data_IF_390896340904
#
_entry.id   IF_390896340904
#
_cell.length_a   1.000
_cell.length_b   1.000
_cell.length_c   1.000
_cell.angle_alpha   90.00
_cell.angle_beta   90.00
_cell.angle_gamma   90.00
#
_symmetry.space_group_name_H-M   'P 1'
#
loop_
_entity.id
_entity.type
_entity.pdbx_description
1 polymer ?
#
# COMPACT_ATOMS: atom_id res chain seq x y z
N UNK A 1 2.18 5.98 53.73
CA UNK A 1 2.39 6.49 52.78
C UNK A 1 1.39 5.78 51.93
N UNK A 2 0.68 5.71 51.44
CA UNK A 2 0.67 4.34 50.61
C UNK A 2 1.11 4.84 48.97
N UNK A 3 1.92 4.27 48.95
CA UNK A 3 2.61 4.23 47.07
C UNK A 3 1.75 3.35 45.90
N UNK A 4 0.79 4.32 45.72
CA UNK A 4 0.01 3.76 44.41
C UNK A 4 0.91 3.99 43.19
N UNK A 5 1.21 2.42 43.12
CA UNK A 5 1.89 1.87 41.72
C UNK A 5 1.28 1.58 40.62
N UNK A 6 1.64 2.82 39.68
CA UNK A 6 1.29 3.31 38.33
C UNK A 6 0.95 2.06 37.56
N UNK A 7 0.40 0.96 37.57
CA UNK A 7 0.49 -0.01 36.55
C UNK A 7 0.48 1.00 35.39
N UNK A 8 1.36 0.87 33.78
CA UNK A 8 0.98 1.64 33.06
C UNK A 8 0.37 0.31 32.11
N UNK A 9 -0.72 0.08 31.77
CA UNK A 9 -0.94 -0.96 30.68
C UNK A 9 -1.15 -0.68 28.70
N UNK A 10 0.53 -0.92 28.52
CA UNK A 10 0.93 -0.99 27.44
C UNK A 10 0.17 -1.94 26.96
N UNK A 11 -1.10 -0.89 25.93
CA UNK A 11 -1.85 -1.22 24.79
C UNK A 11 -1.13 -1.77 23.83
N UNK A 12 -0.85 -2.97 23.11
CA UNK A 12 -0.25 -3.26 22.31
C UNK A 12 -1.06 -2.88 21.19
N UNK A 13 -0.17 -2.03 20.30
CA UNK A 13 -0.58 -1.72 18.76
C UNK A 13 -0.52 -2.50 17.75
N UNK A 14 -2.14 -2.85 17.44
CA UNK A 14 -2.58 -3.87 16.59
C UNK A 14 -2.15 -3.30 15.32
N UNK A 15 -1.00 -3.94 14.72
CA UNK A 15 -1.00 -3.99 13.48
C UNK A 15 -2.10 -4.37 12.81
N UNK A 16 -2.67 -3.37 11.89
CA UNK A 16 -3.70 -3.92 11.29
C UNK A 16 -3.49 -5.22 10.51
N UNK A 17 -4.48 -6.12 10.94
CA UNK A 17 -4.61 -7.20 10.47
C UNK A 17 -4.86 -7.56 8.57
N UNK A 18 -4.34 -7.17 7.74
CA UNK A 18 -4.16 -8.03 6.28
C UNK A 18 -5.68 -9.13 6.02
N UNK A 19 -6.54 -8.33 5.79
CA UNK A 19 -7.30 -9.85 5.55
C UNK A 19 -7.01 -10.18 3.49
N UNK A 20 -6.83 -11.51 3.33
CA UNK A 20 -6.23 -11.78 1.70
C UNK A 20 -7.19 -12.55 1.40
N UNK A 21 -7.82 -12.14 -0.09
CA UNK A 21 -8.66 -12.98 -0.57
C UNK A 21 -8.02 -13.26 -2.46
N UNK A 22 -8.74 -14.31 -2.91
CA UNK A 22 -8.82 -14.29 -4.32
C UNK A 22 -10.13 -13.31 -4.83
N UNK A 23 -9.31 -12.48 -5.97
CA UNK A 23 -10.62 -11.46 -6.66
C UNK A 23 -10.15 -10.36 -7.88
N UNK A 24 -11.16 -10.16 -7.92
CA UNK A 24 -10.91 -9.18 -9.46
C UNK A 24 -10.53 -7.89 -9.26
N UNK A 25 -9.99 -7.08 -10.19
CA UNK A 25 -9.46 -6.03 -10.53
C UNK A 25 -10.34 -5.18 -11.76
N UNK A 26 -10.66 -3.63 -11.58
CA UNK A 26 -10.81 -3.02 -12.45
C UNK A 26 -10.43 -2.00 -12.51
N UNK A 27 -10.10 -1.88 -13.92
CA UNK A 27 -8.80 -0.74 -14.83
C UNK A 27 -9.65 0.40 -15.78
N UNK A 28 -9.16 1.33 -15.32
CA UNK A 28 -9.66 2.33 -17.37
C UNK A 28 -8.21 1.84 -18.18
N UNK A 29 -8.95 1.46 -19.23
CA UNK A 29 -8.43 1.25 -20.24
C UNK A 29 -8.67 1.66 -21.81
N UNK A 30 -8.28 2.82 -22.19
CA UNK A 30 -8.85 3.55 -23.90
C UNK A 30 -10.07 3.41 -23.48
N UNK A 31 -10.48 4.64 -22.68
CA UNK A 31 -12.29 5.03 -22.05
C UNK A 31 -12.73 4.15 -21.90
N UNK A 32 -12.84 2.16 -21.69
CA UNK A 32 -13.37 1.48 -21.53
C UNK A 32 -13.03 0.95 -19.99
N UNK A 33 -13.52 -0.28 -19.47
CA UNK A 33 -13.31 -0.72 -18.23
C UNK A 33 -12.64 -2.00 -18.34
N UNK A 34 -11.68 -2.50 -18.04
CA UNK A 34 -11.16 -3.93 -18.46
C UNK A 34 -11.00 -4.53 -16.68
N UNK A 35 -11.51 -5.57 -16.79
CA UNK A 35 -11.63 -6.52 -15.82
C UNK A 35 -10.33 -7.78 -15.70
N UNK A 36 -9.56 -7.29 -14.65
CA UNK A 36 -8.55 -8.63 -15.10
C UNK A 36 -9.19 -9.33 -13.78
N UNK A 37 -9.33 -10.54 -14.02
CA UNK A 37 -10.18 -11.53 -13.31
C UNK A 37 -8.37 -12.19 -12.14
N UNK A 38 -8.84 -12.88 -11.19
CA UNK A 38 -8.12 -14.09 -10.43
C UNK A 38 -6.72 -14.13 -9.78
N UNK A 39 -6.90 -12.49 -9.07
CA UNK A 39 -5.44 -12.55 -8.50
C UNK A 39 -5.69 -12.36 -7.01
N UNK A 40 -4.31 -13.03 -6.28
CA UNK A 40 -4.91 -13.35 -4.68
C UNK A 40 -4.03 -11.98 -4.51
N UNK A 41 -4.63 -11.15 -3.46
CA UNK A 41 -4.31 -9.86 -2.86
C UNK A 41 -5.15 -9.54 -1.57
N UNK A 42 -4.63 -8.39 -0.69
CA UNK A 42 -4.49 -8.75 1.08
C UNK A 42 -5.05 -6.81 0.82
N UNK A 43 -5.72 -6.60 1.83
CA UNK A 43 -6.20 -5.15 2.17
C UNK A 43 -6.69 -4.83 3.44
N UNK A 44 -6.51 -4.17 3.95
CA UNK A 44 -7.40 -3.70 5.56
C UNK A 44 -8.15 -3.50 5.51
N UNK A 45 -8.92 -3.61 6.81
CA UNK A 45 -10.58 -3.27 7.64
C UNK A 45 -10.83 -2.06 6.14
N UNK A 46 -10.31 -1.24 6.58
CA UNK A 46 -10.52 0.02 6.11
C UNK A 46 -10.56 0.11 4.53
N UNK A 47 -9.84 -0.69 3.68
CA UNK A 47 -9.86 -0.84 2.21
C UNK A 47 -8.92 0.70 1.29
N UNK A 48 -8.20 0.84 2.32
CA UNK A 48 -7.47 1.83 1.84
C UNK A 48 -5.96 1.44 1.64
N UNK A 49 -5.98 0.16 2.16
CA UNK A 49 -4.34 -0.93 1.62
C UNK A 49 -4.66 -1.70 1.00
N UNK A 50 -3.91 -1.80 0.00
CA UNK A 50 -3.70 -3.31 -0.97
C UNK A 50 -2.39 -3.43 -0.90
N UNK A 51 -2.18 -4.99 -1.26
CA UNK A 51 -1.14 -5.63 -1.19
C UNK A 51 -1.17 -6.94 -2.27
N UNK A 52 0.20 -6.93 -2.92
CA UNK A 52 0.07 -8.33 -3.64
C UNK A 52 -0.05 -9.47 -2.32
N UNK A 53 0.07 -10.96 -2.37
CA UNK A 53 0.27 -11.89 -1.27
C UNK A 53 1.66 -12.06 -0.88
N UNK A 54 2.47 -11.55 -1.53
CA UNK A 54 3.92 -11.93 -1.24
C UNK A 54 4.52 -10.58 -0.80
N UNK A 55 3.74 -9.69 -0.84
CA UNK A 55 4.27 -7.83 -0.16
C UNK A 55 3.33 -8.30 1.21
N UNK A 56 2.85 -8.99 1.58
CA UNK A 56 2.46 -8.75 2.94
C UNK A 56 3.66 -8.80 3.95
N UNK A 57 4.53 -9.46 4.31
CA UNK A 57 5.25 -9.68 5.19
C UNK A 57 6.43 -8.05 4.87
N UNK A 58 6.45 -7.34 4.02
CA UNK A 58 7.22 -6.20 3.52
C UNK A 58 8.50 -6.77 2.84
N UNK A 59 8.25 -7.47 2.19
CA UNK A 59 9.91 -8.90 1.94
C UNK A 59 9.86 -8.50 0.60
N UNK A 60 8.96 -8.03 -0.34
CA UNK A 60 8.42 -7.90 -1.53
C UNK A 60 10.00 -6.69 -2.55
N UNK A 61 9.86 -6.84 -3.50
CA UNK A 61 10.45 -5.86 -4.17
C UNK A 61 10.01 -4.23 -3.77
N UNK A 62 8.59 -4.16 -3.35
CA UNK A 62 8.09 -2.65 -2.80
C UNK A 62 8.78 -2.16 -1.83
N UNK A 63 9.34 -3.09 -0.86
CA UNK A 63 10.26 -2.79 0.25
C UNK A 63 11.97 -3.15 0.56
N UNK A 64 12.33 -3.28 -0.51
CA UNK A 64 13.88 -4.18 -0.18
C UNK A 64 14.56 -3.09 -1.18
N UNK A 65 13.70 -2.23 -2.11
CA UNK A 65 14.74 -1.34 -2.60
C UNK A 65 15.51 -0.19 -1.88
N UNK A 66 16.78 -0.21 -1.50
CA UNK A 66 17.44 0.80 -0.40
C UNK A 66 17.61 1.63 -1.63
N UNK A 67 17.36 3.32 -1.46
CA UNK A 67 17.27 4.60 -2.14
C UNK A 67 17.36 5.47 -0.94
N UNK A 68 18.02 6.56 -1.32
CA UNK A 68 17.89 7.80 -0.89
C UNK A 68 16.11 8.67 -1.53
N UNK A 69 15.44 8.73 -0.81
CA UNK A 69 14.28 9.71 -1.24
C UNK A 69 14.34 10.62 -0.33
N UNK A 70 14.83 11.71 -0.93
CA UNK A 70 14.43 13.39 -0.46
C UNK A 70 13.00 13.34 -0.98
N UNK A 71 12.80 14.07 0.17
CA UNK A 71 11.33 14.55 0.02
C UNK A 71 10.53 15.38 -1.08
N UNK A 72 11.49 16.44 -1.03
CA UNK A 72 11.87 17.37 -2.31
C UNK A 72 11.19 16.65 -3.41
N UNK A 73 11.90 15.64 -3.50
CA UNK A 73 11.66 14.99 -5.08
C UNK A 73 10.20 14.24 -5.24
N UNK A 74 9.25 14.28 -4.37
CA UNK A 74 8.15 13.51 -4.24
C UNK A 74 6.99 14.45 -4.36
N UNK A 75 7.27 15.27 -3.19
CA UNK A 75 6.32 16.65 -2.80
C UNK A 75 6.72 17.58 -3.85
N UNK A 76 5.91 17.30 -5.44
CA UNK A 76 6.02 18.16 -6.52
C UNK A 76 4.07 18.38 -6.39
N UNK A 77 3.61 19.48 -6.36
CA UNK A 77 2.35 19.80 -5.93
C UNK A 77 1.56 19.67 -7.41
N UNK A 78 2.21 18.97 -8.69
CA UNK A 78 1.63 18.82 -10.14
C UNK A 78 1.33 16.97 -9.93
N UNK A 79 1.55 16.72 -8.93
CA UNK A 79 1.40 15.04 -9.36
C UNK A 79 1.43 14.49 -7.99
N UNK A 80 0.55 13.24 -7.92
CA UNK A 80 0.45 12.22 -6.91
C UNK A 80 1.52 12.28 -6.39
N UNK A 81 2.13 11.83 -4.96
CA UNK A 81 3.46 12.00 -4.34
C UNK A 81 3.58 10.14 -4.40
N UNK A 82 2.62 9.38 -4.37
CA UNK A 82 2.44 8.09 -4.14
C UNK A 82 3.23 7.69 -5.56
N UNK A 83 2.83 8.36 -6.40
CA UNK A 83 3.28 7.72 -8.21
C UNK A 83 4.52 8.63 -8.35
N UNK A 84 4.98 9.34 -7.74
CA UNK A 84 6.09 9.99 -7.83
C UNK A 84 7.11 9.02 -7.15
N UNK A 85 7.01 8.23 -6.03
CA UNK A 85 7.71 7.34 -5.31
C UNK A 85 7.81 6.16 -5.87
N UNK A 86 6.58 5.62 -6.39
CA UNK A 86 6.49 4.24 -7.16
C UNK A 86 7.61 4.41 -8.30
N UNK A 87 7.62 5.24 -9.20
CA UNK A 87 8.37 5.37 -10.71
C UNK A 87 9.54 5.39 -10.29
N UNK A 88 9.86 6.70 -9.10
CA UNK A 88 11.16 6.57 -8.12
C UNK A 88 12.29 4.95 -7.90
N UNK A 89 11.19 4.05 -7.49
CA UNK A 89 11.28 2.44 -7.29
C UNK A 89 11.43 1.83 -8.34
N UNK A 90 11.08 2.45 -9.64
CA UNK A 90 11.53 1.52 -10.85
C UNK A 90 9.97 0.44 -10.94
N UNK A 91 8.74 1.15 -10.33
CA UNK A 91 7.39 0.43 -10.73
C UNK A 91 6.66 1.10 -11.54
N UNK A 92 5.49 0.49 -12.08
CA UNK A 92 4.39 1.17 -13.05
C UNK A 92 3.42 1.22 -11.93
N UNK A 93 2.87 3.02 -11.47
CA UNK A 93 2.02 3.14 -10.64
C UNK A 93 0.50 3.07 -11.92
N UNK A 94 -0.48 2.46 -11.01
CA UNK A 94 -2.33 2.12 -11.67
C UNK A 94 -3.24 2.78 -10.87
N UNK A 95 -4.16 3.67 -11.50
CA UNK A 95 -5.37 3.14 -10.93
C UNK A 95 -6.26 1.99 -11.07
N UNK A 96 -6.98 1.59 -10.06
CA UNK A 96 -7.35 0.56 -10.31
C UNK A 96 -8.93 0.65 -9.00
N UNK A 97 -9.66 -0.20 -9.22
CA UNK A 97 -10.54 -0.88 -8.33
C UNK A 97 -10.50 -2.44 -7.91
N UNK A 98 -10.78 -2.56 -7.01
CA UNK A 98 -10.25 -3.98 -5.94
C UNK A 98 -11.95 -4.35 -6.00
N UNK A 99 -11.93 -5.47 -6.09
CA UNK A 99 -13.35 -6.22 -5.34
C UNK A 99 -13.06 -6.79 -3.76
N UNK A 100 -13.78 -6.47 -2.82
CA UNK A 100 -14.28 -7.09 -1.23
C UNK A 100 -15.08 -6.82 -1.17
N UNK A 101 -15.79 -7.91 -0.40
CA UNK A 101 -17.00 -8.01 0.16
C UNK A 101 -17.98 -7.96 -1.05
N UNK A 102 -18.18 -8.16 -2.04
CA UNK A 102 -18.80 -8.07 -3.25
C UNK A 102 -18.88 -6.66 -3.56
N UNK A 103 -18.43 -5.61 -3.44
CA UNK A 103 -18.12 -4.38 -3.15
C UNK A 103 -17.00 -3.66 -3.92
N UNK A 104 -16.71 -2.81 -4.69
CA UNK A 104 -15.68 -2.31 -5.58
C UNK A 104 -15.42 -1.04 -4.92
N UNK A 105 -13.78 -0.82 -4.56
CA UNK A 105 -13.04 -0.02 -4.01
C UNK A 105 -12.36 0.49 -4.63
N UNK A 106 -11.96 1.86 -4.95
CA UNK A 106 -11.01 2.29 -5.46
C UNK A 106 -9.41 3.17 -4.87
N UNK A 107 -8.63 2.67 -5.39
CA UNK A 107 -7.30 2.41 -4.93
C UNK A 107 -6.13 3.35 -6.04
N UNK A 108 -5.06 3.52 -5.85
CA UNK A 108 -4.10 3.32 -6.60
C UNK A 108 -3.15 1.99 -6.14
N UNK A 109 -2.50 1.34 -7.13
CA UNK A 109 -1.03 1.11 -6.71
C UNK A 109 0.41 1.24 -7.48
N UNK A 110 1.33 0.87 -7.23
CA UNK A 110 2.44 0.34 -7.67
C UNK A 110 2.68 -0.66 -8.21
N UNK A 111 3.02 -1.13 -9.29
CA UNK A 111 3.44 -2.75 -9.88
C UNK A 111 4.77 -2.93 -9.98
N UNK A 112 5.74 -3.84 -9.58
CA UNK A 112 6.76 -3.94 -10.26
C UNK A 112 7.08 -5.03 -10.98
N UNK A 113 7.98 -5.07 -11.62
CA UNK A 113 8.76 -5.80 -12.66
C UNK A 113 8.38 -7.49 -12.20
N UNK A 114 8.30 -8.16 -10.97
CA UNK A 114 8.19 -8.97 -10.77
C UNK A 114 6.83 -9.89 -9.90
N UNK A 115 5.84 -8.42 -11.01
CA UNK A 115 4.57 -8.98 -10.61
C UNK A 115 4.26 -7.81 -9.40
N UNK A 116 4.63 -7.84 -8.33
CA UNK A 116 4.26 -8.11 -6.81
C UNK A 116 3.98 -6.62 -7.26
N UNK A 117 2.85 -5.95 -6.02
CA UNK A 117 2.44 -4.76 -5.82
C UNK A 117 1.82 -4.50 -4.80
N UNK A 118 1.43 -3.27 -4.06
CA UNK A 118 1.48 -1.83 -3.10
C UNK A 118 0.62 -1.33 -3.80
N UNK A 119 -0.51 -0.60 -2.63
CA UNK A 119 -0.90 0.81 -2.57
C UNK A 119 0.01 1.87 -2.76
N UNK A 120 0.17 2.91 -3.07
CA UNK A 120 1.29 4.17 -3.10
C UNK A 120 1.21 5.04 -1.72
N UNK A 121 -0.06 5.10 -1.54
CA UNK A 121 -0.14 5.31 -0.07
C UNK A 121 1.12 4.34 0.82
N UNK A 122 0.92 3.44 0.67
CA UNK A 122 1.87 2.51 2.21
C UNK A 122 3.38 2.51 1.51
N UNK A 123 3.92 2.65 0.17
CA UNK A 123 5.00 3.20 -0.14
C UNK A 123 5.46 4.64 0.37
N UNK A 124 4.33 5.55 0.61
CA UNK A 124 4.72 6.66 0.71
C UNK A 124 4.89 6.52 2.37
N UNK A 125 3.85 5.73 3.09
CA UNK A 125 3.81 5.58 4.68
C UNK A 125 5.63 5.11 4.82
N UNK A 126 5.81 3.96 4.22
CA UNK A 126 6.93 3.50 4.42
C UNK A 126 8.21 4.43 4.35
N UNK A 127 8.61 4.98 2.96
CA UNK A 127 9.73 5.69 3.27
C UNK A 127 9.73 7.14 2.90
N UNK A 128 9.02 7.93 3.36
CA UNK A 128 8.73 9.34 3.84
C UNK A 128 8.45 9.27 5.54
N UNK A 129 8.22 8.09 6.00
CA UNK A 129 7.86 8.38 7.74
C UNK A 129 9.50 8.94 8.24
N UNK A 130 9.44 10.08 9.27
CA UNK A 130 10.55 10.54 9.81
C UNK A 130 11.29 9.28 10.01
N UNK A 131 11.94 9.07 10.37
CA UNK A 131 12.97 7.88 11.16
C UNK A 131 13.20 8.89 12.48
N UNK A 132 12.65 8.32 13.11
CA UNK A 132 12.72 8.95 14.96
C UNK A 132 14.72 8.20 15.05
#
# INVERSE_FOLDING_TARGET
>A
MLSSLILFLTTPLLAADLTCQKGSFRMPYNAETKVVEAQTYCFNEDRTELYSKDCQSRKCTAFTVDIEVKTADILDQKSNPGFNLCRKLGGKPELLEFEASKEWFALDRCVFKDGSFVSTGELVRHYLRPRK
#
